data_IF_380958362172
#
_entry.id   IF_380958362172
#
_cell.length_a   1.000
_cell.length_b   1.000
_cell.length_c   1.000
_cell.angle_alpha   90.00
_cell.angle_beta   90.00
_cell.angle_gamma   90.00
#
_symmetry.space_group_name_H-M   'P 1'
#
loop_
_entity.id
_entity.type
_entity.pdbx_description
1 polymer ?
#
# COMPACT_ATOMS: atom_id res chain seq x y z
N UNK A 1 -29.19 49.62 -41.31
CA UNK A 1 -28.81 50.79 -40.04
C UNK A 1 -30.17 49.98 -39.00
N UNK A 2 -29.97 48.62 -38.62
CA UNK A 2 -31.34 48.19 -38.24
C UNK A 2 -30.60 46.96 -37.33
N UNK A 3 -29.39 46.48 -37.12
CA UNK A 3 -28.57 45.26 -36.51
C UNK A 3 -27.88 45.94 -35.55
N UNK A 4 -27.47 47.36 -34.92
CA UNK A 4 -26.55 47.53 -34.41
C UNK A 4 -27.18 48.03 -33.45
N UNK A 5 -28.61 48.96 -32.79
CA UNK A 5 -29.64 49.01 -32.05
C UNK A 5 -30.30 47.90 -30.68
N UNK A 6 -30.11 46.25 -31.64
CA UNK A 6 -30.89 45.15 -31.33
C UNK A 6 -29.47 44.76 -30.42
N UNK A 7 -28.23 44.70 -30.26
CA UNK A 7 -26.96 44.34 -29.84
C UNK A 7 -26.81 45.26 -28.51
N UNK A 8 -27.22 46.57 -28.76
CA UNK A 8 -27.03 47.54 -28.05
C UNK A 8 -27.90 47.37 -26.86
N UNK A 9 -29.16 46.96 -26.74
CA UNK A 9 -30.38 46.49 -26.21
C UNK A 9 -29.55 45.39 -25.05
N UNK A 10 -29.26 44.19 -25.57
CA UNK A 10 -29.22 43.09 -24.91
C UNK A 10 -28.06 43.43 -24.22
N UNK A 11 -26.87 43.87 -24.61
CA UNK A 11 -25.99 44.71 -23.41
C UNK A 11 -26.49 45.45 -22.42
N UNK A 12 -27.16 46.29 -22.67
CA UNK A 12 -27.69 46.85 -21.59
C UNK A 12 -28.35 45.97 -20.54
N UNK A 13 -29.00 45.29 -21.06
CA UNK A 13 -30.09 44.21 -20.44
C UNK A 13 -28.90 43.20 -19.29
N UNK A 14 -27.77 42.61 -20.32
CA UNK A 14 -26.58 41.52 -19.23
C UNK A 14 -25.75 42.85 -18.47
N UNK A 15 -25.85 44.13 -18.19
CA UNK A 15 -24.98 45.11 -17.87
C UNK A 15 -25.92 45.33 -16.44
N UNK A 16 -27.47 45.55 -16.39
CA UNK A 16 -28.19 45.38 -15.70
C UNK A 16 -28.32 43.90 -14.79
N UNK A 17 -28.65 42.74 -15.31
CA UNK A 17 -28.42 41.61 -14.55
C UNK A 17 -27.20 41.51 -14.13
N UNK A 18 -26.23 41.88 -14.21
CA UNK A 18 -24.68 41.76 -13.83
C UNK A 18 -24.81 42.67 -12.56
N UNK A 19 -25.24 43.83 -12.35
CA UNK A 19 -25.52 44.98 -11.59
C UNK A 19 -26.65 44.35 -9.91
N UNK A 20 -27.33 43.81 -10.32
CA UNK A 20 -28.74 43.32 -9.74
C UNK A 20 -27.86 41.84 -9.04
N UNK A 21 -27.33 41.50 -9.82
CA UNK A 21 -26.72 39.78 -8.97
C UNK A 21 -25.37 40.60 -8.07
N UNK A 22 -24.87 41.50 -8.51
CA UNK A 22 -23.81 42.08 -7.14
C UNK A 22 -24.54 43.20 -6.24
N UNK A 23 -25.35 43.35 -6.41
CA UNK A 23 -25.68 43.95 -5.37
C UNK A 23 -26.94 42.35 -4.21
N UNK A 24 -26.77 41.42 -5.21
CA UNK A 24 -27.54 40.86 -4.38
C UNK A 24 -26.89 39.44 -3.81
N UNK A 25 -25.41 39.91 -3.73
CA UNK A 25 -24.11 39.50 -3.43
C UNK A 25 -23.66 40.43 -2.12
N UNK A 26 -23.85 41.77 -2.44
CA UNK A 26 -23.64 42.63 -1.41
C UNK A 26 -24.07 43.15 -0.04
N UNK A 27 -25.28 42.41 -0.48
CA UNK A 27 -26.77 42.52 0.17
C UNK A 27 -26.64 40.90 1.10
N UNK A 28 -26.19 39.74 0.02
CA UNK A 28 -26.40 38.70 1.02
C UNK A 28 -24.79 38.67 2.10
N UNK A 29 -23.92 39.64 1.61
CA UNK A 29 -22.77 39.72 3.17
C UNK A 29 -23.19 40.81 4.21
N UNK A 30 -24.14 41.64 4.29
CA UNK A 30 -24.63 42.62 4.97
C UNK A 30 -25.48 42.04 5.92
N UNK A 31 -26.14 40.64 5.59
CA UNK A 31 -26.77 40.08 6.88
C UNK A 31 -25.95 39.01 7.92
N UNK A 32 -24.58 39.19 7.63
CA UNK A 32 -23.79 38.23 8.66
C UNK A 32 -23.54 39.07 10.04
N UNK A 33 -23.76 40.56 9.77
CA UNK A 33 -22.30 41.30 10.67
C UNK A 33 -23.22 42.29 11.80
N UNK A 34 -24.65 42.40 11.66
CA UNK A 34 -24.99 42.42 12.58
C UNK A 34 -26.44 41.78 13.86
N UNK A 35 -26.00 40.64 14.37
CA UNK A 35 -26.84 40.19 15.66
C UNK A 35 -26.25 39.73 16.99
N UNK A 36 -25.10 41.17 17.41
CA UNK A 36 -24.46 40.97 18.60
C UNK A 36 -24.55 42.09 19.17
N UNK A 37 -25.87 42.31 19.99
CA UNK A 37 -26.09 42.84 21.28
C UNK A 37 -26.56 42.70 22.46
N UNK A 38 -26.58 41.87 23.70
CA UNK A 38 -27.68 41.56 24.36
C UNK A 38 -27.88 40.32 24.44
N UNK A 39 -27.43 39.12 24.69
CA UNK A 39 -27.35 38.03 25.79
C UNK A 39 -26.23 38.06 26.48
N UNK A 40 -26.28 38.12 27.78
CA UNK A 40 -25.18 37.64 28.32
C UNK A 40 -25.44 36.27 28.63
N UNK A 41 -24.83 35.13 28.03
CA UNK A 41 -24.74 33.71 28.07
C UNK A 41 -23.76 33.17 28.02
N UNK A 42 -22.32 33.07 29.03
CA UNK A 42 -21.33 32.53 28.68
C UNK A 42 -21.09 31.33 27.50
N UNK A 43 -20.34 31.88 26.73
CA UNK A 43 -20.66 30.60 25.34
C UNK A 43 -18.96 30.89 24.85
N UNK A 44 -17.91 30.73 25.11
CA UNK A 44 -16.91 30.26 24.61
C UNK A 44 -16.57 29.10 23.55
N UNK A 45 -16.69 29.19 22.54
CA UNK A 45 -16.14 28.40 21.79
C UNK A 45 -15.06 27.50 22.33
N UNK A 46 -15.13 26.38 22.67
CA UNK A 46 -14.12 25.23 23.07
C UNK A 46 -12.56 25.48 22.20
N UNK A 47 -11.90 26.40 22.47
CA UNK A 47 -10.32 26.06 22.25
C UNK A 47 -10.51 24.64 21.64
N UNK A 48 -10.02 24.02 20.73
CA UNK A 48 -9.48 22.91 20.30
C UNK A 48 -8.39 22.29 21.15
N UNK A 49 -8.74 21.67 22.29
CA UNK A 49 -7.74 21.00 23.20
C UNK A 49 -6.77 20.14 22.37
N UNK A 50 -5.44 20.95 22.45
CA UNK A 50 -4.42 20.26 21.82
C UNK A 50 -3.61 19.62 23.18
N UNK A 51 -3.10 18.10 22.57
CA UNK A 51 -2.98 17.37 23.64
C UNK A 51 -1.81 17.46 24.09
N UNK A 52 -1.37 17.50 25.72
CA UNK A 52 -0.09 17.94 26.08
C UNK A 52 1.08 16.96 25.45
N UNK A 53 2.22 17.45 25.50
CA UNK A 53 3.50 16.67 24.74
C UNK A 53 3.82 15.69 26.43
N UNK A 54 3.92 14.67 25.82
CA UNK A 54 4.44 13.74 26.56
C UNK A 54 5.87 13.45 26.15
N UNK A 55 6.89 13.52 27.20
CA UNK A 55 8.33 13.42 27.19
C UNK A 55 8.46 11.83 27.06
N UNK A 56 8.03 10.95 27.81
CA UNK A 56 8.27 9.57 27.55
C UNK A 56 6.89 8.34 27.43
N UNK A 57 7.04 7.44 26.26
CA UNK A 57 6.19 6.83 25.82
C UNK A 57 5.86 5.78 26.94
N UNK A 58 4.63 5.92 28.23
CA UNK A 58 3.92 5.17 28.87
C UNK A 58 3.13 3.69 27.94
N UNK A 59 3.52 2.92 28.72
CA UNK A 59 2.66 1.88 28.86
C UNK A 59 1.64 1.56 29.57
N UNK A 60 1.20 2.67 30.21
CA UNK A 60 0.27 2.25 31.50
C UNK A 60 -1.34 2.45 30.12
N UNK A 61 -2.25 1.87 30.99
CA UNK A 61 -3.39 1.34 30.23
C UNK A 61 -4.78 2.73 30.94
N UNK A 62 -4.55 3.63 30.43
CA UNK A 62 -5.35 4.47 30.74
C UNK A 62 -5.58 5.26 29.71
N UNK A 63 -7.19 6.01 29.69
CA UNK A 63 -8.04 6.68 27.75
C UNK A 63 -6.81 7.95 27.82
N UNK A 64 -6.64 8.53 28.62
CA UNK A 64 -5.57 9.62 28.12
C UNK A 64 -4.23 9.91 28.03
N UNK A 65 -3.77 7.84 27.88
CA UNK A 65 -2.58 8.16 27.24
C UNK A 65 -2.71 7.61 25.77
N UNK A 66 -2.47 7.56 24.49
CA UNK A 66 -2.33 7.95 23.15
C UNK A 66 -1.69 6.54 22.77
N UNK A 67 -0.84 6.62 23.59
CA UNK A 67 0.38 5.37 23.17
C UNK A 67 0.30 4.11 23.75
N UNK A 68 -1.03 4.19 25.12
CA UNK A 68 -1.24 2.50 25.50
C UNK A 68 -1.49 1.32 24.61
N UNK A 69 -2.39 1.64 23.53
CA UNK A 69 -2.74 0.51 22.65
C UNK A 69 -0.94 -0.11 21.72
N UNK A 70 -0.19 0.77 21.42
CA UNK A 70 1.06 1.01 20.85
C UNK A 70 1.72 0.39 21.82
N UNK A 71 1.98 0.71 22.99
CA UNK A 71 2.99 -0.07 23.63
C UNK A 71 2.64 -1.40 24.14
N UNK A 72 1.21 -1.77 23.93
CA UNK A 72 1.32 -3.18 24.32
C UNK A 72 1.00 -3.81 22.94
N UNK A 73 1.68 -3.75 22.30
CA UNK A 73 3.34 -4.23 21.35
C UNK A 73 4.01 -5.17 21.91
N UNK A 74 4.62 -4.43 22.74
CA UNK A 74 6.07 -4.64 23.32
C UNK A 74 5.27 -6.21 24.38
N UNK A 75 4.38 -5.79 25.20
CA UNK A 75 3.66 -6.44 26.17
C UNK A 75 3.47 -7.90 25.60
N UNK A 76 3.15 -8.22 24.48
CA UNK A 76 2.93 -8.87 23.48
C UNK A 76 3.71 -9.50 23.18
N UNK A 77 4.90 -9.49 22.95
CA UNK A 77 6.10 -9.81 22.39
C UNK A 77 6.64 -9.13 20.94
N UNK A 78 5.80 -8.63 20.28
CA UNK A 78 5.56 -8.65 19.25
C UNK A 78 6.66 -7.40 18.78
N UNK A 79 7.17 -6.30 19.31
CA UNK A 79 8.18 -5.35 19.05
C UNK A 79 8.74 -4.98 20.28
N UNK A 80 9.96 -5.53 20.49
CA UNK A 80 10.39 -5.37 21.67
C UNK A 80 11.10 -3.91 22.14
N UNK A 81 11.33 -3.15 21.17
CA UNK A 81 11.55 -1.44 21.41
C UNK A 81 10.64 -0.49 21.18
N UNK A 82 9.27 -0.56 21.59
CA UNK A 82 8.22 -0.05 20.67
C UNK A 82 8.43 1.57 20.87
N UNK A 83 8.63 1.99 21.86
CA UNK A 83 9.44 3.13 22.33
C UNK A 83 10.86 4.26 21.03
N UNK A 84 11.69 2.94 20.66
CA UNK A 84 12.36 3.58 19.86
C UNK A 84 12.18 4.48 18.50
N UNK A 85 10.87 4.22 18.31
CA UNK A 85 10.23 4.58 17.11
C UNK A 85 10.49 6.47 16.84
N UNK A 86 10.52 6.88 18.66
CA UNK A 86 10.93 8.28 19.14
C UNK A 86 11.73 8.67 18.69
N UNK A 87 13.00 7.88 18.17
CA UNK A 87 15.02 8.65 17.62
C UNK A 87 14.42 8.13 16.21
N UNK A 88 13.50 8.35 15.71
CA UNK A 88 13.36 7.91 14.22
C UNK A 88 12.77 9.30 13.18
N UNK A 89 13.64 9.26 12.27
CA UNK A 89 13.73 10.30 11.13
C UNK A 89 13.33 9.92 10.16
N UNK A 90 12.05 9.93 9.58
CA UNK A 90 11.73 9.91 8.27
C UNK A 90 11.19 10.66 7.29
N UNK A 91 12.14 11.10 6.02
CA UNK A 91 11.07 11.81 4.94
C UNK A 91 10.50 11.51 4.15
N UNK A 92 9.24 12.47 4.05
CA UNK A 92 8.20 12.01 3.05
C UNK A 92 8.10 12.71 1.63
N UNK A 93 8.48 12.68 0.62
CA UNK A 93 8.66 13.26 -0.42
C UNK A 93 6.95 12.88 -1.41
N UNK A 94 6.74 13.59 -1.82
CA UNK A 94 4.99 13.81 -1.83
C UNK A 94 3.65 13.75 -0.87
N UNK A 95 3.10 15.11 -0.54
CA UNK A 95 2.09 14.86 0.38
C UNK A 95 1.14 14.56 -0.21
N UNK A 96 0.50 13.93 -1.16
CA UNK A 96 -0.32 13.79 -1.42
C UNK A 96 -1.59 12.76 -1.00
N UNK A 97 -2.53 11.75 -2.29
CA UNK A 97 -3.08 10.79 -1.77
C UNK A 97 -2.25 10.07 -0.82
N UNK A 98 -1.62 9.03 -1.61
CA UNK A 98 -0.76 8.39 0.14
C UNK A 98 0.26 8.94 0.74
N UNK A 99 1.33 9.56 0.32
CA UNK A 99 1.91 10.63 0.98
C UNK A 99 1.38 11.30 2.26
N UNK A 100 0.29 12.20 2.58
CA UNK A 100 -0.52 12.24 3.37
C UNK A 100 -0.69 11.60 4.44
N UNK A 101 -1.97 10.36 4.12
CA UNK A 101 -2.00 9.58 4.97
C UNK A 101 -0.82 8.17 5.54
N UNK A 102 -0.29 8.48 5.09
CA UNK A 102 1.58 8.07 5.68
C UNK A 102 1.74 8.75 6.29
N UNK A 103 2.06 9.75 6.07
CA UNK A 103 2.28 10.89 7.32
C UNK A 103 1.59 11.40 8.60
N UNK A 104 0.16 11.12 8.26
CA UNK A 104 0.03 10.74 9.13
C UNK A 104 -0.54 9.48 10.46
N UNK A 105 -0.23 8.28 9.53
CA UNK A 105 0.14 6.76 10.08
C UNK A 105 1.61 6.89 10.98
N UNK A 106 2.44 7.41 10.38
CA UNK A 106 3.64 7.58 11.39
C UNK A 106 3.38 8.38 12.04
N UNK A 107 2.54 9.88 12.62
CA UNK A 107 2.26 10.82 12.90
C UNK A 107 1.94 9.83 14.33
N UNK A 108 0.64 8.83 13.94
CA UNK A 108 0.13 8.72 15.57
C UNK A 108 0.61 7.37 15.76
N UNK A 109 1.81 6.84 15.38
CA UNK A 109 2.67 5.65 15.76
C UNK A 109 3.81 6.63 16.65
N UNK A 110 3.93 7.91 16.63
CA UNK A 110 5.05 8.15 17.69
C UNK A 110 6.24 8.67 16.78
N UNK A 111 5.92 8.77 15.35
CA UNK A 111 7.73 8.79 15.05
C UNK A 111 8.31 10.47 15.55
N UNK A 112 9.69 10.07 15.79
CA UNK A 112 10.55 11.34 16.72
C UNK A 112 10.04 12.59 15.19
N UNK A 113 10.45 12.52 14.39
CA UNK A 113 11.17 13.66 13.14
C UNK A 113 10.20 13.38 12.09
N UNK A 114 9.56 13.92 11.01
CA UNK A 114 9.14 13.87 9.51
C UNK A 114 9.34 15.33 9.09
N UNK A 115 10.17 14.68 7.95
CA UNK A 115 10.48 15.61 6.91
C UNK A 115 9.48 16.18 5.86
N UNK A 116 9.32 16.80 5.38
CA UNK A 116 7.63 16.62 4.41
C UNK A 116 8.30 17.59 3.21
N UNK A 117 8.76 16.99 1.89
CA UNK A 117 8.12 17.97 0.84
C UNK A 117 7.35 17.80 -0.21
N UNK A 118 7.17 18.57 -0.61
CA UNK A 118 5.81 18.48 -1.64
C UNK A 118 6.01 20.36 -2.58
N UNK A 119 5.38 20.48 -3.33
CA UNK A 119 5.31 21.56 -4.20
C UNK A 119 3.94 22.58 -4.31
N UNK A 120 3.03 21.28 -4.18
CA UNK A 120 1.96 21.30 -4.60
C UNK A 120 0.77 22.50 -3.23
N UNK A 121 -0.23 22.84 -3.93
CA UNK A 121 -0.88 23.68 -3.00
C UNK A 121 -2.09 22.20 -3.07
N UNK A 122 -3.23 22.38 -2.04
CA UNK A 122 -3.92 22.08 -1.70
C UNK A 122 -5.75 22.19 -2.81
N UNK A 123 -5.75 21.77 -3.29
CA UNK A 123 -7.20 21.94 -4.64
C UNK A 123 -8.53 21.26 -3.69
N UNK A 124 -9.25 21.42 -3.75
CA UNK A 124 -10.52 21.19 -3.87
C UNK A 124 -10.88 19.98 -4.60
N UNK A 125 -10.04 19.53 -6.14
CA UNK A 125 -10.44 18.46 -6.41
C UNK A 125 -9.06 17.52 -5.87
N UNK A 126 -8.71 17.33 -4.80
CA UNK A 126 -8.43 16.88 -3.63
C UNK A 126 -9.25 16.05 -2.81
N UNK A 127 -10.06 16.62 -2.54
CA UNK A 127 -11.41 15.90 -1.59
C UNK A 127 -11.75 14.28 -1.57
N UNK A 128 -11.98 14.05 -2.56
CA UNK A 128 -12.48 12.68 -2.84
C UNK A 128 -10.98 11.75 -2.79
N UNK A 129 -9.79 12.32 -1.67
CA UNK A 129 -8.37 11.48 -1.15
C UNK A 129 -8.91 12.11 0.37
N UNK A 130 -8.39 11.10 1.24
CA UNK A 130 -8.28 11.16 2.82
C UNK A 130 -7.28 12.40 3.03
N UNK A 131 -7.18 12.98 4.48
CA UNK A 131 -6.66 13.93 5.22
C UNK A 131 -6.91 15.22 4.87
N UNK A 132 -6.78 15.58 3.72
CA UNK A 132 -7.21 17.46 3.53
C UNK A 132 -8.37 17.65 3.73
N UNK A 133 -8.71 18.92 4.18
CA UNK A 133 -10.14 19.67 4.49
C UNK A 133 -10.50 20.51 3.53
N UNK A 134 -11.93 21.00 2.99
CA UNK A 134 -11.96 21.97 1.96
C UNK A 134 -11.42 23.27 2.74
N UNK A 135 -11.56 23.71 3.58
CA UNK A 135 -11.25 24.83 4.24
C UNK A 135 -9.50 25.16 4.20
N UNK A 136 -8.85 24.27 3.53
CA UNK A 136 -6.78 24.08 3.68
C UNK A 136 -6.91 24.40 1.99
N UNK A 137 -7.75 24.22 1.27
CA UNK A 137 -7.54 24.98 -0.32
C UNK A 137 -7.10 25.88 -0.46
N UNK A 138 -5.90 26.07 -1.01
CA UNK A 138 -5.25 26.89 -1.49
C UNK A 138 -3.72 27.09 -0.67
N UNK A 139 -3.45 26.41 0.53
CA UNK A 139 -2.25 26.43 1.08
C UNK A 139 -1.59 25.27 0.97
N UNK A 140 -0.14 25.45 1.21
CA UNK A 140 0.64 24.55 0.77
C UNK A 140 0.69 22.86 1.08
N UNK A 141 0.89 22.47 0.76
CA UNK A 141 0.41 20.93 1.18
C UNK A 141 1.09 20.19 2.31
N UNK A 142 2.28 20.70 2.16
CA UNK A 142 3.36 20.52 3.35
C UNK A 142 2.98 21.33 4.84
N UNK A 143 2.21 22.50 4.50
CA UNK A 143 2.08 23.26 5.65
C UNK A 143 0.92 23.17 6.19
N UNK A 144 -0.42 22.94 5.53
CA UNK A 144 -1.55 22.62 5.91
C UNK A 144 -1.67 20.85 6.66
N UNK A 145 -0.07 20.06 5.89
CA UNK A 145 -0.42 18.51 6.81
C UNK A 145 0.35 18.98 7.76
N UNK A 146 1.70 19.64 7.98
CA UNK A 146 2.17 20.06 9.30
C UNK A 146 0.52 20.48 10.47
N UNK A 147 0.42 21.24 10.06
CA UNK A 147 -0.80 21.97 11.12
C UNK A 147 -1.58 21.39 11.59
N UNK A 148 -2.09 19.98 10.62
CA UNK A 148 -3.01 18.86 11.14
C UNK A 148 -2.28 17.91 11.86
N UNK A 149 -0.90 17.66 11.49
CA UNK A 149 -0.46 16.58 12.34
C UNK A 149 0.31 16.84 13.51
N UNK A 150 0.78 17.82 13.76
CA UNK A 150 0.63 19.09 15.11
C UNK A 150 -0.41 18.63 15.94
N UNK A 151 -1.75 18.87 15.50
CA UNK A 151 -2.30 18.98 16.27
C UNK A 151 -2.87 17.58 16.67
N UNK A 152 -2.38 16.37 15.92
CA UNK A 152 -3.14 14.75 16.10
C UNK A 152 -1.83 14.59 17.27
N UNK A 153 -0.34 14.68 16.71
CA UNK A 153 0.73 14.56 17.73
C UNK A 153 1.66 15.88 17.93
N UNK A 154 1.31 16.52 18.94
CA UNK A 154 2.14 17.39 19.20
C UNK A 154 3.83 16.61 19.44
N UNK A 155 4.00 15.83 19.97
CA UNK A 155 5.36 15.11 20.16
C UNK A 155 6.14 14.87 19.15
N UNK A 156 5.49 15.16 17.79
CA UNK A 156 6.51 14.64 16.57
C UNK A 156 6.77 16.24 16.32
N UNK A 157 8.25 15.95 16.03
CA UNK A 157 8.88 17.20 15.37
C UNK A 157 8.83 17.13 13.95
N UNK A 158 8.71 18.48 13.20
CA UNK A 158 7.80 18.76 11.54
C UNK A 158 8.91 19.46 11.17
N UNK A 159 9.47 19.11 10.10
CA UNK A 159 10.03 20.02 9.23
C UNK A 159 9.41 19.56 7.57
N UNK A 160 9.24 20.67 7.15
CA UNK A 160 8.77 21.36 5.86
C UNK A 160 9.06 22.09 4.34
N UNK A 161 9.14 21.47 3.81
CA UNK A 161 9.65 22.13 2.33
C UNK A 161 8.49 22.20 1.15
N UNK A 162 8.22 23.11 1.27
CA UNK A 162 6.96 24.09 -0.05
C UNK A 162 8.25 23.96 -1.31
N UNK A 163 8.83 22.92 -2.13
CA UNK A 163 9.73 23.16 -3.46
C UNK A 163 9.99 22.20 -3.90
N UNK A 164 9.95 22.10 -5.47
CA UNK A 164 10.20 20.65 -6.25
C UNK A 164 11.41 20.46 -6.09
N UNK A 165 11.68 19.37 -5.86
CA UNK A 165 13.17 18.32 -5.74
C UNK A 165 13.71 18.02 -7.19
N UNK A 166 12.99 17.82 -7.95
CA UNK A 166 14.05 18.14 -9.19
C UNK A 166 14.66 19.04 -9.83
N UNK A 167 14.30 19.97 -9.67
CA UNK A 167 15.08 21.42 -9.99
C UNK A 167 16.52 21.53 -9.33
N UNK A 168 17.54 21.76 -10.30
CA UNK A 168 18.98 21.98 -9.72
C UNK A 168 19.37 22.44 -8.55
N UNK A 169 18.38 23.57 -7.86
CA UNK A 169 18.92 24.48 -6.69
C UNK A 169 18.22 23.71 -5.66
N UNK A 170 16.65 23.04 -5.59
CA UNK A 170 16.53 22.33 -4.45
C UNK A 170 16.90 20.88 -4.19
N UNK A 171 17.22 20.31 -5.63
CA UNK A 171 18.00 18.57 -4.98
C UNK A 171 19.05 19.10 -4.43
N UNK A 172 19.98 20.29 -4.08
CA UNK A 172 20.76 20.03 -2.93
C UNK A 172 20.55 20.02 -2.07
N UNK A 173 19.58 21.45 -1.44
CA UNK A 173 19.02 21.27 -0.13
C UNK A 173 18.21 19.84 -0.15
N UNK A 174 17.54 19.15 -1.15
CA UNK A 174 16.82 17.84 -0.49
C UNK A 174 18.12 16.76 -0.31
N UNK A 175 18.78 17.00 -0.98
CA UNK A 175 20.25 16.04 -0.39
C UNK A 175 20.81 16.28 0.89
N UNK A 176 20.87 17.35 0.99
CA UNK A 176 21.46 17.80 2.74
C UNK A 176 20.97 17.40 3.63
N UNK A 177 19.12 17.65 3.65
CA UNK A 177 18.32 17.26 4.67
C UNK A 177 18.19 15.73 4.92
N UNK A 178 18.59 14.91 3.73
CA UNK A 178 18.63 13.60 3.83
C UNK A 178 19.70 13.26 4.73
N UNK A 179 20.81 13.87 4.32
CA UNK A 179 22.05 13.74 5.21
C UNK A 179 22.26 14.34 6.40
N UNK A 180 21.62 15.33 6.94
CA UNK A 180 21.43 15.91 8.24
C UNK A 180 20.51 16.48 9.05
N UNK A 181 19.53 16.36 8.24
CA UNK A 181 18.10 16.33 8.52
C UNK A 181 17.45 15.24 9.82
N UNK A 182 18.11 14.53 10.09
CA UNK A 182 17.76 13.51 11.47
C UNK A 182 17.99 13.90 12.89
N UNK A 183 17.17 13.49 13.67
CA UNK A 183 17.56 13.86 15.18
C UNK A 183 18.77 13.88 15.13
N UNK A 184 19.33 15.40 15.89
CA UNK A 184 20.68 15.74 16.85
C UNK A 184 21.56 16.10 15.26
N UNK A 185 21.10 16.37 14.11
CA UNK A 185 21.54 16.30 12.92
C UNK A 185 22.35 15.10 11.87
N UNK A 186 21.75 14.08 12.45
CA UNK A 186 22.56 12.72 11.67
C UNK A 186 22.00 12.49 10.36
N UNK A 187 22.38 11.81 9.58
CA UNK A 187 21.24 11.06 8.53
C UNK A 187 20.19 10.35 8.55
N UNK A 188 19.26 11.24 7.94
CA UNK A 188 17.51 10.21 8.46
C UNK A 188 17.56 9.11 8.28
N UNK A 189 16.62 8.08 9.20
CA UNK A 189 16.72 7.41 8.88
C UNK A 189 15.76 6.21 7.68
N UNK A 190 15.49 6.80 7.04
CA UNK A 190 14.38 6.42 6.20
C UNK A 190 13.64 7.37 4.94
N UNK A 191 13.87 7.00 3.77
CA UNK A 191 12.94 8.21 3.15
C UNK A 191 11.88 6.96 2.23
N UNK A 192 10.28 8.02 2.56
CA UNK A 192 9.53 7.53 1.71
C UNK A 192 8.86 8.24 0.53
N UNK A 193 9.17 7.08 -1.01
CA UNK A 193 8.70 8.48 -2.01
C UNK A 193 7.19 8.14 -2.53
N UNK A 194 6.23 9.14 -1.98
CA UNK A 194 4.87 8.87 -2.68
C UNK A 194 4.68 9.80 -3.27
N UNK A 195 5.19 10.20 -4.35
CA UNK A 195 4.96 10.65 -5.59
C UNK A 195 4.67 10.59 -6.66
N UNK A 196 3.84 11.00 -8.16
CA UNK A 196 3.34 10.59 -8.66
C UNK A 196 4.06 10.61 -10.28
N UNK A 197 4.76 11.32 -10.33
CA UNK A 197 5.82 11.33 -11.13
C UNK A 197 6.96 10.38 -11.93
N UNK A 198 7.92 10.08 -12.84
CA UNK A 198 8.83 9.37 -12.92
C UNK A 198 10.09 10.06 -12.71
N UNK A 199 9.95 11.20 -13.28
CA UNK A 199 11.09 12.44 -12.59
C UNK A 199 11.67 12.47 -11.10
N UNK A 200 10.40 12.69 -10.95
CA UNK A 200 10.59 12.40 -9.08
C UNK A 200 11.20 11.38 -8.39
N UNK A 201 10.85 10.08 -9.16
CA UNK A 201 11.30 9.34 -8.99
C UNK A 201 12.87 8.61 -9.03
N UNK A 202 13.18 9.07 -10.21
CA UNK A 202 14.42 9.12 -10.55
C UNK A 202 15.35 10.04 -9.88
N UNK A 203 14.83 11.11 -9.32
CA UNK A 203 15.71 12.40 -8.53
C UNK A 203 15.72 11.61 -7.23
N UNK A 204 14.76 11.07 -6.62
CA UNK A 204 14.78 10.39 -5.35
C UNK A 204 15.57 9.37 -5.67
N UNK A 205 15.79 8.50 -6.18
CA UNK A 205 16.40 7.35 -6.63
C UNK A 205 18.19 7.95 -6.60
N UNK A 206 18.50 8.97 -7.42
CA UNK A 206 19.65 9.57 -7.77
C UNK A 206 20.58 9.79 -6.40
N UNK A 207 19.43 10.72 -5.47
CA UNK A 207 20.06 10.85 -4.00
C UNK A 207 20.46 10.05 -3.25
N UNK A 208 19.04 8.80 -3.12
CA UNK A 208 19.55 7.71 -1.82
C UNK A 208 20.62 7.13 -2.86
N UNK A 209 21.09 6.83 -4.07
CA UNK A 209 22.30 5.80 -4.27
C UNK A 209 23.39 6.74 -4.12
N UNK A 210 23.20 7.91 -4.37
CA UNK A 210 24.21 8.64 -3.97
C UNK A 210 25.25 8.54 -2.42
N UNK A 211 24.17 8.81 -1.81
CA UNK A 211 24.31 8.96 -0.18
C UNK A 211 23.83 7.40 0.62
N UNK A 212 23.49 6.63 0.17
CA UNK A 212 23.45 5.05 0.34
C UNK A 212 22.17 5.33 1.44
N UNK A 213 21.34 6.33 0.96
CA UNK A 213 19.80 6.26 2.18
C UNK A 213 19.25 4.95 1.62
N UNK A 214 18.75 4.39 2.39
CA UNK A 214 17.25 3.42 2.23
C UNK A 214 16.08 3.95 1.81
N UNK A 215 15.41 3.29 1.10
CA UNK A 215 14.29 3.95 0.83
C UNK A 215 13.21 2.99 0.49
N UNK A 216 11.60 3.58 0.77
CA UNK A 216 10.80 2.91 0.04
C UNK A 216 9.91 3.40 -1.06
N UNK A 217 9.74 3.11 -2.21
CA UNK A 217 8.59 3.65 -3.02
C UNK A 217 7.49 3.34 -3.09
N UNK A 218 6.15 4.07 -3.79
CA UNK A 218 4.77 3.87 -3.50
C UNK A 218 4.57 4.52 -4.51
N UNK A 219 3.93 3.47 -5.88
CA UNK A 219 2.83 3.99 -6.62
C UNK A 219 1.82 3.21 -6.94
N UNK A 220 0.63 3.98 -7.02
CA UNK A 220 -1.12 3.49 -7.55
C UNK A 220 -1.37 3.81 -9.17
N UNK A 221 -1.32 2.98 -9.27
CA UNK A 221 -2.25 3.13 -10.74
C UNK A 221 -3.19 3.82 -11.51
N UNK A 222 -2.78 4.69 -12.58
CA UNK A 222 -4.04 5.53 -13.09
C UNK A 222 -5.08 5.31 -13.28
N UNK A 223 -5.79 4.02 -13.16
CA UNK A 223 -7.17 3.29 -13.05
C UNK A 223 -7.11 3.03 -11.62
N UNK A 224 -6.51 3.87 -10.31
CA UNK A 224 -6.78 3.65 -9.06
C UNK A 224 -7.34 1.88 -8.59
N UNK A 225 -6.67 0.89 -9.26
CA UNK A 225 -7.02 -0.59 -9.08
C UNK A 225 -6.13 -1.15 -8.68
N UNK A 226 -4.82 -1.04 -8.88
CA UNK A 226 -3.51 -1.43 -8.09
C UNK A 226 -2.76 -0.31 -7.99
N UNK A 227 -1.65 -1.22 -6.89
CA UNK A 227 -0.49 -0.41 -6.59
C UNK A 227 0.59 -1.36 -6.09
N UNK A 228 1.80 -0.50 -5.55
CA UNK A 228 3.04 -0.95 -5.17
C UNK A 228 3.80 -0.58 -4.15
N UNK A 229 4.24 -0.83 -3.20
CA UNK A 229 5.46 -0.72 -2.08
C UNK A 229 6.45 -1.49 -2.79
N UNK A 230 7.91 -0.34 -2.60
CA UNK A 230 9.23 -1.33 -2.84
C UNK A 230 10.24 -0.87 -2.01
N UNK A 231 10.76 -1.40 -1.05
CA UNK A 231 11.76 -1.44 -0.67
C UNK A 231 13.13 -1.54 -1.90
N UNK A 232 14.15 -0.28 -1.30
CA UNK A 232 15.22 0.07 -1.94
C UNK A 232 16.59 -0.13 -0.93
N UNK A 233 17.63 -0.54 -0.69
CA UNK A 233 18.39 -0.68 -0.31
C UNK A 233 19.84 -0.80 -1.22
N UNK A 234 20.39 0.40 -0.99
CA UNK A 234 21.00 0.49 -2.40
C UNK A 234 22.60 -0.11 -2.38
N UNK A 235 22.89 -0.86 -3.59
CA UNK A 235 23.46 -2.53 -3.72
C UNK A 235 23.43 -3.55 -3.59
N UNK A 236 21.69 -3.92 -2.77
CA UNK A 236 21.48 -5.34 -1.83
C UNK A 236 20.07 -4.99 -3.20
N UNK A 237 19.03 -4.89 -3.05
CA UNK A 237 17.77 -4.35 -3.86
C UNK A 237 18.21 -3.56 -5.37
N UNK A 238 17.57 -3.58 -6.17
CA UNK A 238 17.14 -3.22 -7.52
C UNK A 238 16.74 -1.79 -7.09
N UNK A 239 17.66 -0.96 -7.43
CA UNK A 239 17.15 0.58 -7.26
C UNK A 239 16.07 1.04 -8.08
N UNK A 240 15.81 1.76 -8.57
CA UNK A 240 14.64 2.29 -9.78
C UNK A 240 15.21 2.52 -10.75
N UNK A 241 16.26 2.98 -11.18
CA UNK A 241 16.88 2.88 -12.87
C UNK A 241 17.72 1.35 -12.99
N UNK A 242 17.55 0.44 -12.18
CA UNK A 242 17.95 -0.93 -12.60
C UNK A 242 16.55 -1.64 -12.88
N UNK A 243 15.99 -1.29 -13.11
CA UNK A 243 14.44 -1.86 -13.71
C UNK A 243 13.21 -0.57 -14.04
N UNK A 244 13.88 0.40 -14.46
CA UNK A 244 13.45 1.56 -15.71
C UNK A 244 12.00 0.95 -15.90
N UNK A 245 10.85 1.79 -16.34
CA UNK A 245 9.70 1.84 -17.00
C UNK A 245 9.84 2.36 -18.54
N UNK A 246 9.26 1.81 -19.19
CA UNK A 246 9.35 2.01 -20.59
C UNK A 246 9.83 3.72 -20.91
N UNK A 247 8.83 4.09 -20.53
CA UNK A 247 8.75 5.31 -20.63
C UNK A 247 10.03 5.99 -20.41
N UNK A 248 10.61 5.89 -19.52
CA UNK A 248 11.84 6.38 -18.70
C UNK A 248 13.12 5.25 -19.98
N UNK A 249 13.17 4.19 -19.89
CA UNK A 249 14.12 4.11 -20.62
C UNK A 249 14.03 4.58 -22.34
N UNK A 250 12.86 4.17 -22.46
CA UNK A 250 13.00 5.17 -24.26
C UNK A 250 13.04 6.60 -24.06
N UNK A 251 13.58 7.32 -23.25
CA UNK A 251 14.00 8.80 -23.26
C UNK A 251 12.61 9.47 -23.34
N UNK A 252 11.35 9.06 -23.72
CA UNK A 252 10.03 10.06 -23.43
C UNK A 252 10.04 10.88 -22.46
N UNK A 253 9.24 11.87 -22.99
CA UNK A 253 8.99 13.00 -21.62
C UNK A 253 7.47 12.18 -21.36
N UNK A 254 7.77 12.02 -19.71
CA UNK A 254 6.03 11.27 -19.61
C UNK A 254 5.11 12.79 -19.67
N UNK A 255 5.77 14.01 -19.79
CA UNK A 255 4.44 15.36 -19.69
C UNK A 255 3.76 15.38 -21.43
N UNK A 256 4.24 14.17 -22.07
CA UNK A 256 3.91 14.57 -23.55
C UNK A 256 2.48 13.37 -23.60
N UNK A 257 2.46 12.28 -22.09
CA UNK A 257 1.75 11.18 -22.44
C UNK A 257 0.16 11.70 -21.30
N UNK A 258 0.43 12.87 -20.44
CA UNK A 258 -0.53 13.77 -20.13
C UNK A 258 -1.14 14.42 -21.29
N UNK A 259 -2.84 14.03 -20.74
CA UNK A 259 -3.54 15.00 -22.08
C UNK A 259 -3.95 16.39 -20.95
N UNK A 260 -4.33 17.31 -21.27
CA UNK A 260 -4.62 18.17 -20.80
C UNK A 260 -6.17 17.95 -20.75
N UNK A 261 -6.63 18.18 -19.22
CA UNK A 261 -8.43 17.59 -18.81
C UNK A 261 -8.68 16.58 -18.65
N UNK A 262 -7.44 15.68 -18.82
CA UNK A 262 -7.68 13.95 -18.61
C UNK A 262 -6.86 14.05 -16.91
N UNK A 263 -7.67 13.67 -15.70
CA UNK A 263 -7.11 13.52 -14.47
C UNK A 263 -6.96 11.62 -14.47
N UNK A 264 -5.95 11.27 -13.68
CA UNK A 264 -5.72 9.69 -13.05
C UNK A 264 -6.95 9.44 -12.36
N UNK A 265 -7.36 8.67 -12.79
CA UNK A 265 -8.57 7.99 -11.66
C UNK A 265 -8.00 7.93 -9.63
N UNK A 266 -8.67 8.51 -9.04
CA UNK A 266 -8.27 8.12 -7.92
C UNK A 266 -9.16 7.59 -6.87
N UNK A 267 -8.85 6.75 -5.98
CA UNK A 267 -9.58 5.96 -5.21
C UNK A 267 -9.37 6.00 -3.78
N UNK A 268 -9.59 6.71 -2.76
CA UNK A 268 -9.11 6.62 -1.28
C UNK A 268 -8.74 5.32 -0.81
N UNK A 269 -9.55 4.20 -1.07
CA UNK A 269 -9.55 2.66 -0.60
C UNK A 269 -8.06 2.50 -1.09
N UNK A 270 -7.79 2.45 -2.58
CA UNK A 270 -6.47 1.90 -2.64
C UNK A 270 -5.13 2.51 -2.44
N UNK A 271 -5.47 3.92 -2.10
CA UNK A 271 -4.91 5.26 -1.29
C UNK A 271 -4.25 4.52 0.26
N UNK A 272 -5.45 4.53 0.91
CA UNK A 272 -5.09 4.03 2.06
C UNK A 272 -4.55 2.65 2.54
N UNK A 273 -4.82 1.71 1.53
CA UNK A 273 -4.41 -0.10 1.55
C UNK A 273 -3.33 0.36 1.19
N UNK A 274 -2.39 1.40 -0.20
CA UNK A 274 -1.05 1.14 -0.23
C UNK A 274 0.04 2.13 1.12
N UNK A 275 -1.23 3.23 1.66
CA UNK A 275 -0.13 4.04 2.43
C UNK A 275 -0.04 3.12 4.32
N UNK A 276 -0.92 1.87 3.94
CA UNK A 276 -0.97 0.80 5.51
C UNK A 276 0.09 0.11 5.18
N UNK A 277 0.31 -0.56 3.63
CA UNK A 277 1.71 -1.34 3.49
C UNK A 277 2.72 -0.32 3.47
N UNK A 278 2.81 0.70 3.09
CA UNK A 278 3.94 1.06 3.27
C UNK A 278 4.66 1.83 4.50
N UNK A 279 3.51 1.85 5.49
CA UNK A 279 4.14 2.49 6.65
C UNK A 279 4.04 0.98 7.57
N UNK A 280 3.15 0.11 7.79
CA UNK A 280 3.87 -0.91 7.71
C UNK A 280 5.12 -1.86 7.63
N UNK A 281 5.65 -1.95 6.44
CA UNK A 281 6.78 -2.23 5.98
C UNK A 281 8.02 -1.10 6.66
N UNK A 282 7.80 0.04 6.43
CA UNK A 282 8.34 1.56 7.35
C UNK A 282 9.05 1.22 8.64
N UNK A 283 7.74 0.69 9.45
CA UNK A 283 7.96 0.11 11.20
C UNK A 283 8.18 -1.01 10.94
N UNK A 284 7.98 -1.99 10.40
CA UNK A 284 8.80 -3.30 10.60
C UNK A 284 10.32 -3.31 10.29
N UNK A 285 10.69 -2.51 9.35
CA UNK A 285 11.90 -2.34 8.85
C UNK A 285 13.01 -1.15 10.20
N UNK A 286 12.54 0.12 10.70
CA UNK A 286 12.93 0.71 11.51
C UNK A 286 12.76 0.65 13.12
N UNK A 287 11.84 -0.45 13.34
CA UNK A 287 11.77 -1.27 14.78
C UNK A 287 12.49 -3.09 14.68
N UNK A 288 12.53 -3.34 13.47
CA UNK A 288 13.53 -4.56 13.35
C UNK A 288 12.51 -5.91 14.18
N UNK A 289 10.95 -5.71 13.57
CA UNK A 289 10.08 -6.99 13.47
C UNK A 289 9.88 -7.46 12.48
N UNK A 290 9.24 -8.59 12.72
CA UNK A 290 8.52 -9.35 11.47
C UNK A 290 9.49 -9.70 10.39
N UNK A 291 9.06 -9.79 9.09
CA UNK A 291 9.90 -9.86 7.74
C UNK A 291 9.64 -8.45 7.00
N UNK A 292 10.60 -7.79 6.46
CA UNK A 292 10.70 -6.58 5.53
C UNK A 292 10.57 -6.94 4.19
N UNK A 293 9.60 -6.80 3.72
CA UNK A 293 9.27 -7.05 2.03
C UNK A 293 9.90 -6.04 0.98
N UNK A 294 10.62 -7.00 0.08
CA UNK A 294 11.28 -6.08 -0.56
C UNK A 294 10.37 -5.34 -1.74
N UNK A 295 9.11 -6.51 -2.66
CA UNK A 295 8.46 -5.78 -3.45
C UNK A 295 7.37 -6.24 -2.75
N UNK A 296 5.93 -5.56 -2.54
CA UNK A 296 4.72 -5.62 -2.33
C UNK A 296 3.67 -5.69 -3.29
N UNK A 297 3.41 -6.22 -4.03
CA UNK A 297 1.95 -5.38 -4.72
C UNK A 297 0.38 -5.81 -4.76
N UNK A 298 -0.38 -4.91 -5.20
CA UNK A 298 -1.36 -4.68 -4.73
C UNK A 298 -2.44 -4.66 -5.78
N UNK A 299 -3.39 -5.60 -6.22
CA UNK A 299 -4.56 -5.83 -7.07
C UNK A 299 -6.11 -5.71 -6.84
N UNK A 300 -6.53 -4.63 -6.51
CA UNK A 300 -8.39 -4.48 -6.29
C UNK A 300 -8.81 -5.62 -7.19
N UNK A 301 -9.00 -5.83 -8.16
CA UNK A 301 -9.52 -6.66 -8.91
C UNK A 301 -9.79 -8.05 -8.22
N UNK A 302 -8.90 -8.42 -7.68
CA UNK A 302 -8.76 -10.00 -7.76
C UNK A 302 -8.09 -9.99 -6.33
N UNK A 303 -7.99 -9.23 -4.97
CA UNK A 303 -7.45 -9.23 -3.99
C UNK A 303 -6.23 -9.62 -3.88
N UNK A 304 -5.54 -9.57 -5.05
CA UNK A 304 -4.31 -10.43 -4.96
C UNK A 304 -2.91 -9.58 -4.52
N UNK A 305 -2.20 -10.38 -3.78
CA UNK A 305 -1.02 -9.34 -3.19
C UNK A 305 0.20 -10.61 -3.44
N UNK A 306 1.23 -9.73 -4.76
CA UNK A 306 2.20 -10.37 -4.83
C UNK A 306 3.68 -10.20 -4.45
N UNK A 307 4.16 -10.96 -3.87
CA UNK A 307 5.13 -11.04 -3.17
C UNK A 307 7.12 -10.99 -4.12
N UNK A 308 7.82 -9.94 -4.21
CA UNK A 308 8.92 -10.65 -5.13
C UNK A 308 9.98 -10.20 -4.50
N UNK A 309 11.35 -10.72 -4.88
CA UNK A 309 12.43 -9.70 -4.49
C UNK A 309 13.22 -9.34 -6.09
N UNK A 310 13.67 -8.50 -5.56
CA UNK A 310 14.11 -7.74 -7.25
C UNK A 310 15.47 -7.49 -6.89
N UNK A 311 16.40 -8.28 -7.59
CA UNK A 311 17.77 -7.41 -7.78
C UNK A 311 18.47 -6.85 -8.40
N UNK A 312 19.27 -6.03 -7.53
CA UNK A 312 20.41 -5.00 -8.91
C UNK A 312 21.13 -5.25 -10.16
N UNK A 313 20.58 -4.94 -10.83
CA UNK A 313 21.16 -4.89 -12.36
C UNK A 313 22.93 -4.34 -12.08
N UNK A 314 23.49 -5.38 -12.44
CA UNK A 314 25.12 -5.03 -12.51
C UNK A 314 25.41 -3.97 -13.74
N UNK A 315 25.10 -3.77 -14.69
CA UNK A 315 25.03 -3.20 -15.57
C UNK A 315 24.24 -1.61 -15.58
N UNK A 316 23.56 -1.25 -14.37
CA UNK A 316 22.89 -0.06 -14.40
C UNK A 316 23.26 1.17 -14.71
N UNK A 317 22.82 1.86 -15.75
CA UNK A 317 23.34 3.20 -15.72
C UNK A 317 23.94 4.28 -15.06
N UNK A 318 23.32 4.17 -13.84
CA UNK A 318 23.66 4.78 -11.96
C UNK A 318 25.11 4.28 -11.88
N UNK A 319 25.75 5.34 -11.77
CA UNK A 319 27.21 4.66 -11.72
C UNK A 319 27.07 4.92 -10.14
N UNK A 320 26.68 5.24 -8.89
CA UNK A 320 26.48 5.53 -7.53
C UNK A 320 25.65 3.91 -7.57
N UNK A 321 24.95 3.51 -7.99
CA UNK A 321 24.23 2.28 -8.03
C UNK A 321 25.45 0.91 -8.29
N UNK A 322 26.22 0.71 -9.37
CA UNK A 322 27.09 0.06 -9.54
C UNK A 322 28.18 0.03 -8.44
N UNK A 323 28.78 1.41 -7.97
CA UNK A 323 29.38 1.47 -7.03
C UNK A 323 29.08 0.90 -5.20
N UNK A 324 27.89 1.18 -5.32
CA UNK A 324 26.94 0.24 -3.64
C UNK A 324 26.74 -1.24 -3.86
N UNK A 325 27.08 -1.70 -5.54
CA UNK A 325 26.11 -2.71 -5.19
C UNK A 325 27.96 -3.70 -5.08
N UNK A 326 29.44 -2.96 -5.31
CA UNK A 326 30.81 -3.10 -5.01
C UNK A 326 30.99 -3.44 -3.45
N UNK A 327 30.41 -1.99 -3.05
CA UNK A 327 30.02 -2.30 -1.18
C UNK A 327 30.00 -2.73 -0.67
N UNK A 328 28.50 -3.57 -1.32
CA UNK A 328 27.66 -4.40 -0.48
C UNK A 328 28.16 -5.82 -0.75
N UNK A 329 29.07 -5.98 -1.66
CA UNK A 329 29.51 -7.84 -2.04
C UNK A 329 30.58 -8.10 -1.05
N UNK A 330 31.80 -6.81 -0.74
CA UNK A 330 32.34 -6.40 -0.17
C UNK A 330 32.45 -6.85 1.01
N UNK A 331 31.36 -6.02 1.70
CA UNK A 331 31.00 -6.10 2.99
C UNK A 331 29.70 -7.59 3.38
N UNK A 332 29.73 -8.23 2.37
CA UNK A 332 29.48 -9.85 3.00
C UNK A 332 30.20 -10.84 2.75
N UNK A 333 31.52 -10.16 2.07
CA UNK A 333 32.87 -11.33 1.71
C UNK A 333 33.53 -11.26 2.90
N UNK A 334 33.34 -10.07 3.62
CA UNK A 334 33.71 -9.46 5.52
C UNK A 334 32.71 -10.52 5.84
N UNK A 335 31.93 -10.04 6.20
CA UNK A 335 30.98 -11.01 7.30
C UNK A 335 30.98 -12.37 6.97
N UNK A 336 31.18 -13.11 5.83
CA UNK A 336 31.53 -14.11 5.43
C UNK A 336 32.71 -15.02 5.60
N UNK A 337 33.63 -14.55 5.92
CA UNK A 337 35.26 -14.35 6.57
C UNK A 337 35.18 -14.44 8.44
N UNK A 338 34.33 -13.38 8.79
CA UNK A 338 34.03 -13.64 10.05
C UNK A 338 33.33 -14.92 10.99
N UNK A 339 32.40 -14.68 10.02
CA UNK A 339 31.10 -16.03 10.65
C UNK A 339 31.83 -17.54 9.78
N UNK A 340 32.73 -17.25 9.41
CA UNK A 340 33.89 -19.17 9.21
C UNK A 340 34.75 -18.74 10.26
N UNK A 341 34.83 -17.87 11.04
CA UNK A 341 35.46 -17.67 12.13
C UNK A 341 35.06 -18.06 13.26
N UNK A 342 33.70 -17.11 13.39
CA UNK A 342 32.91 -17.90 14.54
C UNK A 342 32.05 -19.61 14.63
N UNK A 343 32.29 -20.09 13.40
CA UNK A 343 31.66 -21.61 13.41
C UNK A 343 31.95 -22.38 14.11
N UNK A 344 33.21 -22.01 14.82
CA UNK A 344 33.94 -23.29 15.55
C UNK A 344 33.32 -23.27 17.47
N UNK A 345 32.56 -22.18 17.63
CA UNK A 345 32.25 -22.18 18.95
C UNK A 345 30.47 -22.39 19.10
N UNK A 346 29.56 -22.16 18.03
CA UNK A 346 28.13 -22.46 18.62
C UNK A 346 27.34 -23.21 17.65
N UNK A 347 27.20 -23.96 18.08
CA UNK A 347 25.57 -24.98 18.03
C UNK A 347 24.42 -23.89 17.96
N UNK A 348 23.27 -24.40 17.16
CA UNK A 348 22.25 -23.38 16.76
C UNK A 348 21.42 -23.75 17.31
N UNK A 349 20.73 -22.96 18.46
CA UNK A 349 20.05 -23.14 19.52
C UNK A 349 18.61 -24.22 18.52
N UNK A 350 18.24 -25.11 19.11
CA UNK A 350 17.08 -25.88 18.75
C UNK A 350 15.72 -25.01 19.08
N UNK A 351 14.88 -25.25 18.36
CA UNK A 351 13.92 -24.28 18.13
C UNK A 351 13.24 -24.71 19.47
N UNK A 352 12.69 -24.09 20.81
CA UNK A 352 11.94 -24.26 21.93
C UNK A 352 10.76 -25.01 21.42
N UNK A 353 10.69 -26.67 21.83
CA UNK A 353 9.30 -27.02 21.97
C UNK A 353 8.59 -26.51 22.23
N UNK A 354 7.12 -26.50 21.28
CA UNK A 354 5.59 -26.08 22.26
C UNK A 354 5.47 -26.53 23.37
N UNK A 355 6.00 -26.10 24.63
CA UNK A 355 5.06 -26.57 25.53
C UNK A 355 3.68 -25.97 25.78
N UNK A 356 2.67 -27.06 26.03
CA UNK A 356 1.43 -27.27 26.38
C UNK A 356 0.89 -26.99 27.52
N UNK A 357 0.55 -25.90 28.28
CA UNK A 357 0.27 -25.92 29.63
C UNK A 357 -1.04 -26.91 29.75
N UNK A 358 -1.78 -27.12 29.38
CA UNK A 358 -2.61 -28.75 29.58
C UNK A 358 -2.85 -29.62 28.20
N UNK A 359 -3.00 -30.56 28.21
CA UNK A 359 -2.61 -31.64 27.66
C UNK A 359 -3.66 -33.02 28.28
N UNK A 360 -4.80 -32.77 28.78
CA UNK A 360 -5.37 -33.73 29.90
C UNK A 360 -5.84 -34.92 28.84
N UNK A 361 -6.07 -34.73 27.46
CA UNK A 361 -5.91 -35.50 26.41
C UNK A 361 -5.57 -36.49 25.90
N UNK A 362 -3.81 -35.94 26.29
CA UNK A 362 -2.75 -36.99 25.76
C UNK A 362 -2.40 -36.56 24.21
N UNK A 363 -3.23 -35.74 23.95
CA UNK A 363 -2.68 -35.40 22.40
C UNK A 363 -1.39 -35.45 22.09
N UNK A 364 -1.19 -36.60 21.14
CA UNK A 364 0.49 -36.28 20.76
C UNK A 364 0.38 -35.92 19.33
N UNK A 365 1.68 -34.94 18.70
CA UNK A 365 2.10 -34.44 17.24
C UNK A 365 2.57 -35.87 16.56
N UNK A 366 1.72 -36.17 15.64
CA UNK A 366 2.19 -37.47 14.78
C UNK A 366 2.94 -36.59 13.74
N UNK A 367 4.15 -37.27 13.35
CA UNK A 367 5.08 -36.39 12.39
C UNK A 367 4.41 -37.23 11.19
N UNK A 368 3.98 -36.57 10.08
CA UNK A 368 3.14 -36.87 9.29
C UNK A 368 4.50 -36.89 8.25
N UNK A 369 4.68 -38.52 7.45
CA UNK A 369 5.76 -38.34 6.74
C UNK A 369 5.18 -38.45 4.99
N UNK A 370 5.65 -37.20 4.94
CA UNK A 370 5.02 -36.87 3.74
C UNK A 370 6.05 -37.97 2.66
N UNK A 371 5.47 -39.07 1.55
CA UNK A 371 5.98 -40.11 0.73
C UNK A 371 7.09 -39.53 -0.06
N UNK A 372 8.07 -39.83 0.92
CA UNK A 372 9.76 -39.85 0.21
C UNK A 372 8.88 -40.39 -1.90
N UNK A 373 9.70 -39.47 -2.28
CA UNK A 373 10.02 -39.89 -4.13
C UNK A 373 10.11 -41.18 -4.11
N UNK A 374 9.82 -42.16 -4.30
CA UNK A 374 10.14 -43.02 -4.83
C UNK A 374 10.74 -43.01 -6.35
N UNK A 375 11.97 -42.61 -6.33
CA UNK A 375 13.38 -42.76 -7.44
C UNK A 375 13.66 -43.79 -7.06
N UNK A 376 13.75 -45.06 -8.07
CA UNK A 376 14.56 -46.63 -7.51
C UNK A 376 13.80 -47.53 -7.09
N UNK A 377 12.68 -47.97 -7.93
CA UNK A 377 12.76 -49.24 -8.60
C UNK A 377 11.40 -49.57 -9.61
N UNK A 378 12.72 -49.93 -10.72
CA UNK A 378 11.81 -50.75 -11.85
C UNK A 378 12.53 -52.43 -11.52
N UNK A 379 11.65 -53.23 -11.56
CA UNK A 379 11.59 -53.97 -12.06
C UNK A 379 11.14 -54.20 -13.59
N UNK A 380 12.81 -55.13 -14.25
CA UNK A 380 12.03 -55.34 -15.41
C UNK A 380 10.71 -56.57 -15.58
N UNK A 381 10.18 -56.42 -17.03
CA UNK A 381 9.36 -57.33 -17.64
C UNK A 381 7.87 -57.19 -17.12
N UNK A 382 7.24 -56.37 -18.14
CA UNK A 382 6.11 -57.10 -18.75
C UNK A 382 5.05 -56.66 -19.74
N UNK A 383 5.24 -57.25 -20.64
CA UNK A 383 4.47 -56.80 -22.22
C UNK A 383 3.00 -55.43 -22.41
N UNK A 384 4.02 -55.16 -23.59
CA UNK A 384 2.75 -54.04 -23.88
C UNK A 384 1.55 -55.25 -24.52
N UNK A 385 0.49 -54.08 -24.42
CA UNK A 385 -0.99 -54.49 -24.83
C UNK A 385 -1.45 -52.87 -25.41
N UNK A 386 -1.72 -52.55 -26.56
CA UNK A 386 -2.01 -51.61 -27.48
C UNK A 386 -3.43 -50.78 -27.15
N UNK A 387 -3.63 -49.69 -27.09
CA UNK A 387 -4.39 -48.57 -27.47
C UNK A 387 -5.78 -48.96 -27.04
N UNK A 388 -6.14 -47.91 -26.74
CA UNK A 388 -7.80 -47.50 -26.50
C UNK A 388 -8.14 -46.45 -25.48
N UNK A 389 -8.10 -45.07 -25.28
CA UNK A 389 -8.53 -44.57 -24.35
C UNK A 389 -8.11 -44.28 -22.66
N UNK A 390 -7.59 -44.22 -22.25
CA UNK A 390 -7.49 -44.18 -20.28
C UNK A 390 -6.54 -43.42 -20.33
N UNK A 391 -6.44 -42.23 -19.55
CA UNK A 391 -5.35 -41.52 -18.91
C UNK A 391 -5.88 -40.76 -17.45
N UNK A 392 -7.06 -41.16 -17.22
CA UNK A 392 -7.51 -40.25 -15.66
C UNK A 392 -7.71 -41.53 -15.01
N UNK A 393 -6.64 -41.34 -13.86
CA UNK A 393 -6.62 -42.02 -12.32
C UNK A 393 -7.18 -41.77 -11.38
N UNK A 394 -8.20 -42.44 -10.85
CA UNK A 394 -8.82 -41.72 -9.45
C UNK A 394 -7.41 -41.71 -8.20
N UNK A 395 -7.28 -40.36 -7.60
CA UNK A 395 -6.67 -39.99 -7.01
C UNK A 395 -6.47 -40.82 -5.47
N UNK A 396 -7.65 -42.02 -5.60
CA UNK A 396 -7.53 -42.63 -4.14
C UNK A 396 -8.55 -43.97 -5.07
N UNK A 397 -8.17 -45.17 -4.01
CA UNK A 397 -8.43 -46.80 -4.19
C UNK A 397 -9.70 -46.45 -3.26
N UNK A 398 -11.00 -47.53 -3.95
CA UNK A 398 -11.91 -47.71 -2.80
C UNK A 398 -11.57 -48.72 -1.96
N UNK A 399 -11.95 -48.77 -0.58
CA UNK A 399 -11.48 -49.90 0.68
C UNK A 399 -12.26 -50.83 0.62
N UNK A 400 -11.76 -52.02 0.44
CA UNK A 400 -12.65 -53.30 -0.30
C UNK A 400 -13.48 -53.54 1.09
N UNK A 401 -14.56 -53.77 0.35
CA UNK A 401 -16.01 -53.86 1.55
C UNK A 401 -15.69 -55.28 2.01
N UNK A 402 -15.81 -54.87 3.44
CA UNK A 402 -15.65 -56.40 4.51
C UNK A 402 -16.43 -57.64 4.01
N UNK A 403 -16.11 -59.07 4.34
CA UNK A 403 -16.59 -60.14 4.26
C UNK A 403 -17.94 -60.26 5.06
N UNK A 404 -19.13 -60.40 4.35
CA UNK A 404 -20.07 -60.73 4.78
C UNK A 404 -19.93 -61.91 5.93
N UNK A 405 -20.39 -61.75 7.19
CA UNK A 405 -20.81 -62.60 8.09
C UNK A 405 -22.13 -62.54 8.25
N UNK A 406 -22.83 -64.03 7.87
CA UNK A 406 -24.12 -64.53 7.86
C UNK A 406 -24.01 -64.68 9.42
N UNK A 407 -25.10 -64.67 10.64
CA UNK A 407 -25.92 -65.28 11.06
C UNK A 407 -27.25 -64.02 11.95
N UNK A 408 -28.65 -64.74 11.38
CA UNK A 408 -29.84 -63.65 11.64
C UNK A 408 -30.39 -63.73 12.99
N UNK A 409 -31.04 -62.49 13.28
CA UNK A 409 -32.03 -62.33 14.00
C UNK A 409 -33.04 -61.15 13.62
N UNK A 410 -34.33 -61.45 12.99
CA UNK A 410 -35.54 -60.67 12.57
C UNK A 410 -36.26 -60.25 13.62
N UNK A 411 -36.33 -59.02 14.30
CA UNK A 411 -37.69 -58.68 14.60
C UNK A 411 -37.97 -57.12 13.84
N UNK A 412 -38.95 -56.82 12.72
CA UNK A 412 -40.25 -56.10 12.72
C UNK A 412 -39.50 -55.13 12.61
N UNK A 413 -39.44 -53.89 11.34
CA UNK A 413 -40.25 -52.48 11.38
C UNK A 413 -41.39 -52.99 10.02
N UNK A 414 -42.45 -52.16 10.00
CA UNK A 414 -43.45 -52.66 9.44
C UNK A 414 -43.42 -51.10 8.41
N UNK A 415 -44.20 -50.84 7.10
CA UNK A 415 -43.60 -51.31 5.64
C UNK A 415 -43.70 -50.14 4.72
N UNK A 416 -43.37 -50.40 3.89
CA UNK A 416 -42.92 -50.01 2.08
C UNK A 416 -44.22 -49.30 1.84
N UNK A 417 -44.59 -48.50 1.07
CA UNK A 417 -43.78 -48.60 -0.33
C UNK A 417 -44.03 -47.17 -1.21
N UNK A 418 -43.37 -46.65 -2.17
CA UNK A 418 -43.83 -46.23 -3.40
C UNK A 418 -44.83 -45.33 -3.81
N UNK A 419 -44.52 -44.33 -3.94
CA UNK A 419 -45.20 -43.98 -5.59
C UNK A 419 -44.89 -42.60 -5.40
N UNK A 420 -43.96 -41.91 -5.90
CA UNK A 420 -43.94 -40.72 -7.25
C UNK A 420 -42.36 -40.15 -7.70
N UNK A 421 -42.14 -41.41 -8.38
CA UNK A 421 -40.90 -40.69 -9.26
C UNK A 421 -41.50 -39.76 -10.33
N UNK A 422 -41.61 -38.40 -10.52
CA UNK A 422 -42.13 -37.54 -11.64
C UNK A 422 -41.47 -36.06 -11.09
N UNK A 423 -40.41 -35.42 -10.91
CA UNK A 423 -40.43 -34.00 -11.08
C UNK A 423 -39.14 -33.16 -10.18
N UNK A 424 -38.44 -33.66 -9.69
CA UNK A 424 -37.13 -33.27 -9.03
C UNK A 424 -35.74 -33.88 -9.64
N UNK A 425 -35.70 -34.23 -10.75
CA UNK A 425 -34.77 -34.14 -11.58
C UNK A 425 -34.28 -33.47 -13.11
N UNK A 426 -34.87 -32.76 -12.88
CA UNK A 426 -34.66 -31.41 -13.99
C UNK A 426 -33.82 -30.15 -13.79
N UNK A 427 -33.44 -30.05 -13.12
CA UNK A 427 -32.84 -28.45 -12.57
C UNK A 427 -31.20 -28.87 -12.27
N UNK A 428 -30.32 -29.83 -13.19
CA UNK A 428 -29.09 -29.88 -12.94
C UNK A 428 -28.49 -29.85 -14.52
N UNK A 429 -29.09 -29.84 -15.52
CA UNK A 429 -27.67 -29.59 -16.52
C UNK A 429 -28.38 -28.87 -17.35
N UNK A 430 -28.15 -27.34 -16.98
CA UNK A 430 -28.19 -25.94 -17.77
C UNK A 430 -27.23 -24.85 -17.41
N UNK A 431 -25.65 -25.43 -17.18
CA UNK A 431 -24.83 -24.28 -17.14
C UNK A 431 -23.98 -24.31 -18.49
N UNK A 432 -24.52 -25.04 -19.39
CA UNK A 432 -23.41 -24.94 -20.91
C UNK A 432 -24.70 -24.45 -22.10
N UNK A 433 -24.82 -23.28 -22.08
CA UNK A 433 -25.70 -22.85 -23.18
C UNK A 433 -25.92 -21.18 -22.97
N UNK A 434 -25.32 -20.35 -22.56
CA UNK A 434 -25.82 -18.65 -22.54
C UNK A 434 -24.31 -18.36 -22.89
N UNK A 435 -24.09 -18.77 -24.12
CA UNK A 435 -22.84 -17.49 -24.88
C UNK A 435 -23.29 -17.50 -26.50
N UNK A 436 -24.04 -17.35 -26.74
CA UNK A 436 -25.05 -17.42 -28.65
C UNK A 436 -25.24 -15.98 -28.61
N UNK A 437 -25.45 -15.10 -27.67
CA UNK A 437 -26.09 -13.48 -28.19
C UNK A 437 -24.42 -12.29 -28.62
N UNK A 438 -23.33 -13.00 -27.61
CA UNK A 438 -22.18 -11.99 -28.14
C UNK A 438 -21.46 -11.96 -29.04
N UNK A 439 -21.24 -13.52 -29.71
CA UNK A 439 -20.97 -13.64 -31.11
C UNK A 439 -21.62 -12.55 -32.35
N UNK A 440 -23.30 -12.97 -32.03
CA UNK A 440 -23.68 -11.79 -33.13
C UNK A 440 -23.20 -10.69 -32.87
N UNK A 441 -23.65 -9.73 -32.06
CA UNK A 441 -23.93 -8.48 -31.91
C UNK A 441 -21.89 -7.96 -32.38
N UNK A 442 -20.95 -8.91 -32.06
CA UNK A 442 -19.34 -8.90 -32.53
C UNK A 442 -19.17 -9.01 -34.11
N UNK A 443 -20.26 -9.82 -34.49
CA UNK A 443 -19.85 -10.11 -36.06
C UNK A 443 -20.62 -8.64 -36.76
N UNK A 444 -21.68 -7.99 -36.56
CA UNK A 444 -22.62 -6.75 -37.11
C UNK A 444 -21.45 -5.84 -36.62
N UNK A 445 -21.01 -5.72 -35.29
CA UNK A 445 -19.95 -4.48 -35.37
C UNK A 445 -18.30 -4.29 -36.55
N UNK A 446 -17.96 -5.23 -36.66
CA UNK A 446 -16.94 -5.87 -37.76
C UNK A 446 -17.44 -5.83 -39.04
N UNK A 447 -18.73 -6.07 -39.20
CA UNK A 447 -19.13 -5.09 -40.77
C UNK A 447 -18.87 -4.20 -40.80
N UNK A 448 -19.46 -3.44 -39.68
CA UNK A 448 -19.33 -1.75 -39.99
C UNK A 448 -18.19 -1.22 -39.98
N UNK A 449 -17.11 -1.86 -39.58
CA UNK A 449 -15.68 -1.21 -39.39
C UNK A 449 -15.15 -1.29 -40.55
N UNK A 450 -15.80 -2.68 -41.19
CA UNK A 450 -15.16 -2.91 -42.93
C UNK A 450 -15.68 -2.00 -43.70
N UNK A 451 -16.71 -1.42 -43.83
CA UNK A 451 -17.64 -0.85 -44.85
C UNK A 451 -17.20 1.36 -44.47
N UNK A 452 -15.96 1.14 -43.37
CA UNK A 452 -16.08 3.00 -43.36
C UNK A 452 -14.05 2.35 -43.82
#
# INVERSE_FOLDING_TARGET
>A
MSNDCELDGKFAELRKKLRDFTRQLENGTSQSSVAQSANSGDGQQPMATIRPKIAQMSAEVADSNPYSRLMALKRMGIVQNYEQIREKTVVVVGVGGVGSVVAEMLTRCGIGKLILFDYDKVELANMNRLFYQPHQSGQSKVEAARDTLRHINPDVEFETYNMNITTMANFREFVDRIRRGGLQGTQTDLLLCCVDNFEARMTANTACNEIGQIWLESGVSENAVSGHVQLMEPGKTACFACLPPLVVASQIDERTLKKEGVCAASLPTTMAIIAGLLVQNALKFLLSFGEVTPFLGYSALVDFFPKHEIRPNPQCDDCFCRKRQREHREKQALIAKDEKHTKNSEKPATPAAVVHENNEFGIEIVKQQLPEKRQNLLPANSATVGIGSDSVRLAYELPEALPSQSDGERINGPPNCNTKTTEAQQQQTDAVLLNTNVTAELTELMAKLKAL
#
